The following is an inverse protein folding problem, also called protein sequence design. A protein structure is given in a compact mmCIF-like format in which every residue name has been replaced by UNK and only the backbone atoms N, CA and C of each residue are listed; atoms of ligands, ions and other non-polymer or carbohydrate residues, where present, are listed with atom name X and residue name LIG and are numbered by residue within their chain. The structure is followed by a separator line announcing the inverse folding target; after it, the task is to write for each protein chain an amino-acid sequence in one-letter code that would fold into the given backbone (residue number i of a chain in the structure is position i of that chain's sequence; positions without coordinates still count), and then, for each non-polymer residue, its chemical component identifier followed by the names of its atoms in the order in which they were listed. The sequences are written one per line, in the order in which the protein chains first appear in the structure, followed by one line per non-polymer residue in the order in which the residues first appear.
data_IF_088332493423
#
_entry.id   IF_088332493423
#
_cell.length_a   1.000
_cell.length_b   1.000
_cell.length_c   1.000
_cell.angle_alpha   90.00
_cell.angle_beta   90.00
_cell.angle_gamma   90.00
#
_symmetry.space_group_name_H-M   'P 1'
#
loop_
_entity.id
_entity.type
_entity.pdbx_description
1 polymer ?
#
# COMPACT_ATOMS: atom_id res chain seq x y z
N UNK A 1 -20.25 31.08 13.80
CA UNK A 1 -21.00 31.97 12.98
C UNK A 1 -21.48 31.11 11.50
N UNK A 2 -22.46 30.06 11.40
CA UNK A 2 -23.11 29.34 10.24
C UNK A 2 -22.73 29.66 9.13
N UNK A 3 -22.12 28.75 8.17
CA UNK A 3 -23.10 28.54 6.49
C UNK A 3 -22.94 27.87 6.13
N UNK A 4 -23.74 26.74 6.49
CA UNK A 4 -24.34 25.55 5.41
C UNK A 4 -24.59 25.89 3.87
N UNK A 5 -24.19 24.91 3.13
CA UNK A 5 -24.53 25.44 1.65
C UNK A 5 -25.27 24.03 1.42
N UNK A 6 -26.59 23.92 0.39
CA UNK A 6 -27.43 22.85 0.50
C UNK A 6 -27.27 22.21 -1.21
N UNK A 7 -27.75 21.60 -1.22
CA UNK A 7 -27.87 20.48 -2.27
C UNK A 7 -28.77 21.15 -3.60
N UNK A 8 -28.34 21.07 -4.89
CA UNK A 8 -29.06 21.47 -6.19
C UNK A 8 -29.29 19.75 -6.57
N UNK A 9 -30.14 19.11 -6.86
CA UNK A 9 -30.50 18.26 -7.85
C UNK A 9 -30.96 18.60 -9.20
N UNK A 10 -30.74 17.82 -10.40
CA UNK A 10 -31.24 18.51 -11.46
C UNK A 10 -31.51 17.28 -11.94
N UNK A 11 -33.24 16.68 -12.34
CA UNK A 11 -33.76 15.96 -13.31
C UNK A 11 -33.76 16.39 -14.27
N UNK A 12 -33.53 15.68 -15.89
CA UNK A 12 -34.03 16.03 -16.71
C UNK A 12 -34.14 14.37 -17.55
N UNK A 13 -35.60 14.26 -17.93
CA UNK A 13 -36.36 13.57 -18.48
C UNK A 13 -36.54 12.92 -19.62
N UNK A 14 -36.40 11.81 -20.10
CA UNK A 14 -37.21 11.18 -21.05
C UNK A 14 -36.36 11.63 -22.68
N UNK A 15 -36.28 10.67 -23.69
CA UNK A 15 -36.97 10.17 -24.68
C UNK A 15 -36.72 8.78 -25.14
N UNK A 16 -37.94 8.63 -25.40
CA UNK A 16 -38.25 7.24 -26.12
C UNK A 16 -38.21 7.56 -27.42
N UNK A 17 -37.30 6.71 -28.39
CA UNK A 17 -37.14 6.37 -30.00
C UNK A 17 -37.48 5.25 -29.98
N UNK A 18 -38.69 4.61 -30.33
CA UNK A 18 -38.51 2.95 -31.30
C UNK A 18 -38.14 3.30 -32.76
N UNK A 19 -37.56 2.37 -33.08
CA UNK A 19 -37.60 1.90 -34.46
C UNK A 19 -36.98 0.53 -34.55
N UNK A 20 -38.32 -0.11 -35.16
CA UNK A 20 -38.32 -1.70 -35.65
C UNK A 20 -36.84 -2.00 -36.78
N UNK A 21 -36.91 -2.95 -36.74
CA UNK A 21 -36.36 -3.89 -37.99
C UNK A 21 -35.16 -4.63 -38.35
N UNK A 22 -34.88 -5.43 -38.34
CA UNK A 22 -34.06 -6.22 -39.35
C UNK A 22 -33.28 -7.54 -38.89
N UNK A 23 -33.94 -8.99 -38.39
CA UNK A 23 -33.53 -9.90 -38.12
C UNK A 23 -31.98 -9.99 -39.13
N UNK A 24 -31.08 -10.52 -38.84
CA UNK A 24 -29.72 -11.15 -39.28
C UNK A 24 -29.35 -12.07 -38.35
N UNK A 25 -29.64 -13.20 -38.71
CA UNK A 25 -29.08 -14.44 -38.23
C UNK A 25 -27.83 -14.85 -38.33
N UNK A 26 -27.00 -14.44 -37.51
CA UNK A 26 -25.23 -14.18 -37.68
C UNK A 26 -25.34 -15.61 -36.76
N UNK A 27 -24.49 -16.65 -37.51
CA UNK A 27 -23.70 -18.09 -37.09
C UNK A 27 -22.71 -17.80 -35.94
N UNK A 28 -23.16 -17.92 -35.17
CA UNK A 28 -22.29 -17.66 -33.65
C UNK A 28 -21.19 -18.88 -33.79
N UNK A 29 -20.07 -18.27 -34.37
CA UNK A 29 -18.48 -19.00 -34.52
C UNK A 29 -18.25 -19.36 -33.04
N UNK A 30 -18.61 -20.68 -32.50
CA UNK A 30 -17.88 -21.07 -31.28
C UNK A 30 -16.43 -21.12 -31.57
N UNK A 31 -15.86 -19.91 -31.42
CA UNK A 31 -14.09 -20.48 -31.09
C UNK A 31 -13.63 -21.09 -30.13
N UNK A 32 -12.53 -21.67 -30.01
CA UNK A 32 -12.75 -22.63 -28.69
C UNK A 32 -12.32 -21.84 -27.46
N UNK A 33 -12.83 -22.07 -26.80
CA UNK A 33 -12.65 -21.47 -25.01
C UNK A 33 -11.02 -20.83 -24.72
N UNK A 34 -10.57 -20.17 -24.96
CA UNK A 34 -9.23 -19.96 -24.28
C UNK A 34 -9.44 -20.14 -22.90
N UNK A 35 -8.85 -21.34 -22.45
CA UNK A 35 -8.37 -21.78 -21.41
C UNK A 35 -8.43 -20.42 -20.56
N UNK A 36 -8.39 -19.71 -19.99
CA UNK A 36 -7.93 -18.95 -18.82
C UNK A 36 -7.08 -19.78 -17.76
N UNK A 37 -5.73 -19.10 -18.56
CA UNK A 37 -4.14 -19.75 -17.89
C UNK A 37 -4.45 -19.75 -16.37
N UNK A 38 -4.46 -20.41 -15.33
CA UNK A 38 -4.12 -20.69 -13.87
C UNK A 38 -3.68 -19.14 -13.50
N UNK A 39 -4.65 -18.59 -12.71
CA UNK A 39 -4.17 -17.29 -11.79
C UNK A 39 -3.18 -18.11 -11.09
N UNK A 40 -1.50 -17.71 -11.76
CA UNK A 40 -0.23 -18.26 -11.35
C UNK A 40 -0.28 -18.05 -9.84
N UNK A 41 -0.02 -18.74 -8.89
CA UNK A 41 -0.02 -18.70 -7.53
C UNK A 41 0.98 -17.53 -6.62
N UNK A 42 1.04 -16.23 -7.04
CA UNK A 42 1.48 -15.31 -6.30
C UNK A 42 1.73 -15.41 -4.52
N UNK A 43 0.86 -16.31 -4.30
CA UNK A 43 0.95 -17.12 -2.98
C UNK A 43 2.01 -17.41 -1.99
N UNK A 44 3.26 -17.66 -2.96
CA UNK A 44 4.27 -18.36 -2.18
C UNK A 44 5.84 -17.67 -2.51
N UNK A 45 5.98 -15.98 -3.18
CA UNK A 45 7.11 -14.90 -2.55
C UNK A 45 7.03 -14.67 -1.30
N UNK A 46 8.35 -15.03 -0.91
CA UNK A 46 8.63 -14.41 1.12
C UNK A 46 9.22 -13.16 -0.32
N UNK A 47 8.40 -11.79 0.38
CA UNK A 47 9.14 -10.55 0.16
C UNK A 47 9.52 -10.01 1.36
N UNK A 48 9.24 -10.49 2.76
CA UNK A 48 9.44 -9.75 3.95
C UNK A 48 10.03 -11.14 4.43
N UNK A 49 11.42 -11.25 5.11
CA UNK A 49 12.35 -12.38 5.90
C UNK A 49 11.76 -12.68 6.79
N UNK A 50 12.17 -13.54 7.55
CA UNK A 50 11.26 -14.31 8.66
C UNK A 50 11.14 -12.88 9.76
N UNK A 51 10.32 -13.43 10.61
CA UNK A 51 9.82 -12.46 11.70
C UNK A 51 11.21 -12.30 12.47
N UNK A 52 11.86 -11.14 12.84
CA UNK A 52 13.08 -11.12 13.99
C UNK A 52 13.18 -10.28 15.25
N UNK A 53 13.42 -9.86 16.13
CA UNK A 53 14.04 -9.16 16.79
C UNK A 53 14.61 -8.05 16.11
N UNK A 54 14.40 -6.19 16.56
CA UNK A 54 14.60 -5.80 16.24
C UNK A 54 16.38 -5.61 16.63
N UNK A 55 17.38 -5.24 15.75
CA UNK A 55 18.81 -5.01 15.81
C UNK A 55 19.31 -4.04 17.68
N UNK A 56 20.19 -4.59 18.31
CA UNK A 56 20.33 -3.88 19.49
C UNK A 56 20.48 -2.67 19.07
N UNK A 57 20.34 -1.45 19.79
CA UNK A 57 20.35 0.22 19.70
C UNK A 57 19.86 0.64 18.84
N UNK A 58 18.37 -0.22 18.41
CA UNK A 58 17.50 0.55 17.77
C UNK A 58 16.42 1.31 18.59
N UNK A 59 15.50 2.22 17.27
CA UNK A 59 14.49 2.99 18.16
C UNK A 59 13.10 1.99 18.01
N UNK A 60 12.25 2.38 19.11
CA UNK A 60 10.97 2.20 18.41
C UNK A 60 9.98 3.37 18.41
N UNK A 61 8.65 3.40 17.65
CA UNK A 61 7.54 3.90 17.84
C UNK A 61 6.78 3.07 18.07
N UNK A 62 5.31 3.47 19.27
CA UNK A 62 4.12 2.56 19.17
C UNK A 62 3.10 3.13 18.61
N UNK A 63 1.99 2.63 17.69
CA UNK A 63 0.94 3.55 17.29
C UNK A 63 0.22 3.90 18.45
N UNK A 64 -0.56 4.84 18.35
CA UNK A 64 -1.18 5.93 19.46
C UNK A 64 -1.95 4.83 19.93
N UNK A 65 -3.45 4.04 18.97
CA UNK A 65 -4.22 3.10 19.41
C UNK A 65 -3.54 1.86 19.94
N UNK A 66 -2.05 1.57 20.28
CA UNK A 66 -1.21 0.91 20.76
C UNK A 66 -1.03 -0.53 20.44
N UNK A 67 -1.54 -0.79 18.43
CA UNK A 67 -2.18 -1.79 17.90
C UNK A 67 -0.59 -2.43 17.17
N UNK A 68 0.69 -1.06 16.87
CA UNK A 68 1.51 -2.01 16.71
C UNK A 68 2.93 -1.47 16.88
N UNK A 69 4.39 -1.62 16.74
CA UNK A 69 5.51 -1.08 17.36
C UNK A 69 6.70 -1.14 15.84
N UNK A 70 6.42 0.17 15.74
CA UNK A 70 7.54 0.29 14.68
C UNK A 70 8.97 0.51 15.42
N UNK A 71 10.06 -0.10 14.49
CA UNK A 71 11.44 -0.28 14.89
C UNK A 71 12.45 0.59 13.54
N UNK A 72 13.22 0.93 14.00
CA UNK A 72 13.85 2.17 13.06
C UNK A 72 15.86 2.25 13.67
N UNK A 73 16.29 2.08 13.42
CA UNK A 73 17.94 2.13 13.23
C UNK A 73 18.23 3.69 13.76
N UNK A 74 19.45 3.75 14.58
CA UNK A 74 19.85 5.06 15.29
C UNK A 74 20.41 6.06 13.80
N UNK A 75 20.31 5.90 12.35
CA UNK A 75 20.42 6.91 11.70
C UNK A 75 19.46 7.01 11.10
N UNK A 76 18.45 7.24 11.49
CA UNK A 76 17.00 7.45 11.01
C UNK A 76 16.48 8.19 12.71
N UNK A 77 15.61 9.19 12.24
CA UNK A 77 15.16 10.60 13.28
C UNK A 77 13.74 10.09 13.06
N UNK A 78 12.66 10.62 14.15
CA UNK A 78 11.02 10.30 14.28
C UNK A 78 10.88 11.60 13.30
N UNK A 79 9.85 11.68 12.56
CA UNK A 79 9.59 12.71 11.46
C UNK A 79 8.49 12.85 12.08
N UNK A 80 7.84 14.43 11.84
CA UNK A 80 6.19 14.43 11.90
C UNK A 80 5.30 13.93 10.72
N UNK A 81 3.94 13.38 11.23
CA UNK A 81 3.35 12.91 10.11
C UNK A 81 1.61 12.76 10.36
N UNK A 82 0.72 12.38 10.18
CA UNK A 82 -0.75 12.18 10.58
C UNK A 82 -0.90 12.00 12.23
N UNK A 83 -1.79 12.34 12.57
CA UNK A 83 -1.57 12.47 14.54
C UNK A 83 -1.77 10.41 14.40
N UNK A 84 -2.45 10.18 13.96
CA UNK A 84 -2.40 8.34 14.35
C UNK A 84 -1.29 7.76 13.63
N UNK A 85 -0.36 8.38 12.81
CA UNK A 85 0.70 7.35 12.25
C UNK A 85 2.06 7.82 12.87
N UNK A 86 3.02 7.08 13.09
CA UNK A 86 4.05 7.21 13.37
C UNK A 86 5.18 6.72 12.31
N UNK A 87 6.15 8.14 11.86
CA UNK A 87 7.29 7.82 11.53
C UNK A 87 8.37 8.05 11.85
N UNK A 88 9.62 7.37 10.56
CA UNK A 88 10.92 8.13 10.70
C UNK A 88 11.51 7.27 9.65
N UNK A 89 12.63 8.88 9.21
CA UNK A 89 13.26 9.03 8.16
C UNK A 89 14.72 9.17 8.60
N UNK A 90 15.44 9.38 7.23
CA UNK A 90 16.93 9.39 7.35
C UNK A 90 16.46 10.89 5.83
N UNK A 91 16.96 12.25 6.12
CA UNK A 91 16.93 13.04 5.53
C UNK A 91 18.38 13.12 4.63
N UNK A 92 17.91 13.27 3.60
CA UNK A 92 19.33 14.11 2.31
C UNK A 92 19.29 16.26 2.47
N UNK A 93 19.83 16.54 1.76
CA UNK A 93 20.66 17.43 1.30
C UNK A 93 18.85 18.11 0.68
N UNK A 94 18.75 19.37 1.45
CA UNK A 94 17.48 19.84 0.79
C UNK A 94 16.02 18.80 1.61
N UNK A 95 16.02 17.93 2.21
CA UNK A 95 15.01 17.34 3.01
C UNK A 95 14.10 16.42 2.61
N UNK A 96 15.14 15.84 1.18
CA UNK A 96 14.00 14.76 0.57
C UNK A 96 14.68 13.34 1.67
N UNK A 97 13.72 12.77 1.49
CA UNK A 97 13.35 11.37 2.50
C UNK A 97 14.50 10.24 1.98
N UNK A 98 15.66 9.78 2.20
CA UNK A 98 16.90 8.95 2.05
C UNK A 98 16.03 7.75 1.83
N UNK A 99 15.51 6.96 3.44
CA UNK A 99 14.91 6.05 3.51
C UNK A 99 13.94 6.90 4.88
N UNK A 100 12.86 5.67 4.48
CA UNK A 100 11.61 5.98 5.29
C UNK A 100 10.62 5.26 5.53
N UNK A 101 10.11 5.18 7.26
CA UNK A 101 9.55 4.43 7.31
C UNK A 101 8.50 5.26 8.02
N UNK A 102 7.13 4.06 7.78
CA UNK A 102 5.74 4.83 8.61
C UNK A 102 5.06 3.61 8.67
N UNK A 103 4.47 4.09 10.12
CA UNK A 103 3.38 3.02 10.31
C UNK A 103 1.96 3.60 10.45
N UNK A 104 0.88 3.12 10.06
CA UNK A 104 -0.49 3.89 10.29
C UNK A 104 -1.84 2.32 10.48
N UNK A 105 -2.29 3.20 11.94
CA UNK A 105 -3.58 1.92 11.89
C UNK A 105 -4.44 1.88 10.36
N UNK A 106 -5.37 0.51 10.25
CA UNK A 106 -5.90 0.23 9.21
C UNK A 106 -7.16 1.61 8.87
N UNK A 107 -6.67 1.82 7.96
CA UNK A 107 -8.14 3.10 7.79
C UNK A 107 -9.31 3.13 6.73
N UNK A 108 -9.19 2.29 6.39
CA UNK A 108 -10.56 2.05 5.05
C UNK A 108 -10.81 0.73 4.68
N UNK A 109 -10.96 0.33 3.68
CA UNK A 109 -11.49 -1.32 3.22
C UNK A 109 -10.57 -1.88 2.62
N UNK A 110 -9.17 -1.67 3.00
CA UNK A 110 -8.07 -2.61 2.84
C UNK A 110 -8.42 -4.01 3.77
N UNK A 111 -7.70 -4.96 3.03
CA UNK A 111 -7.77 -6.05 3.78
C UNK A 111 -6.63 -6.65 3.11
N UNK A 112 -6.44 -7.74 3.85
CA UNK A 112 -5.19 -8.87 3.24
C UNK A 112 -5.62 -9.16 2.25
N UNK A 113 -6.60 -9.50 1.62
CA UNK A 113 -7.26 -10.41 0.45
C UNK A 113 -6.88 -9.46 -0.98
N UNK A 114 -7.33 -7.77 -0.59
CA UNK A 114 -7.26 -6.81 -1.71
C UNK A 114 -6.28 -6.12 -1.55
N UNK A 115 -5.10 -6.39 -0.42
CA UNK A 115 -4.10 -5.12 -0.01
C UNK A 115 -3.27 -4.45 -1.31
N UNK A 116 -2.98 -5.28 -2.36
CA UNK A 116 -2.38 -5.03 -3.46
C UNK A 116 -3.12 -4.74 -4.57
N UNK A 117 -4.43 -4.38 -5.01
CA UNK A 117 -5.59 -3.87 -5.56
C UNK A 117 -5.40 -2.22 -5.04
N UNK A 118 -5.79 -2.47 -3.50
CA UNK A 118 -5.95 -1.04 -2.55
C UNK A 118 -4.62 -0.08 -2.54
N UNK A 119 -3.61 -0.57 -2.23
CA UNK A 119 -2.50 0.36 -1.95
C UNK A 119 -2.25 0.75 -3.30
N UNK A 120 -2.24 -0.21 -5.10
CA UNK A 120 -1.70 0.96 -6.32
C UNK A 120 -3.09 1.84 -6.38
N UNK A 121 -4.26 1.79 -5.88
CA UNK A 121 -5.41 2.79 -6.13
C UNK A 121 -5.00 3.93 -5.04
N UNK A 122 -4.71 3.49 -3.84
CA UNK A 122 -4.64 4.70 -2.98
C UNK A 122 -3.46 5.20 -3.18
N UNK A 123 -2.22 4.87 -4.13
CA UNK A 123 -0.69 5.45 -4.34
C UNK A 123 -1.46 6.39 -5.26
N UNK A 124 -2.17 6.00 -6.56
CA UNK A 124 -2.97 7.29 -7.91
C UNK A 124 -3.88 7.57 -7.33
N UNK A 125 -4.47 8.00 -6.42
CA UNK A 125 -5.24 8.82 -6.14
C UNK A 125 -4.99 9.79 -5.37
N UNK A 126 -3.81 9.50 -4.66
CA UNK A 126 -3.28 10.69 -3.27
C UNK A 126 -2.04 11.27 -2.97
N UNK A 127 -0.58 10.40 -3.70
CA UNK A 127 0.22 10.78 -3.26
C UNK A 127 1.24 10.64 -4.61
N UNK A 128 0.24 10.05 -6.13
CA UNK A 128 1.60 9.70 -7.27
C UNK A 128 0.76 9.88 -8.10
N UNK A 129 1.53 10.78 -9.24
CA UNK A 129 1.24 10.69 -10.54
C UNK A 129 1.27 9.28 -11.44
N UNK A 130 1.90 8.49 -10.65
CA UNK A 130 2.55 7.24 -11.44
C UNK A 130 2.64 6.40 -10.20
N UNK A 131 2.02 5.17 -10.59
CA UNK A 131 2.17 3.82 -9.73
C UNK A 131 2.32 2.75 -10.45
N UNK A 132 3.26 1.52 -9.81
CA UNK A 132 2.86 0.22 -10.58
C UNK A 132 3.73 -0.78 -9.31
N UNK A 133 2.82 -1.72 -9.51
CA UNK A 133 3.58 -2.98 -8.92
C UNK A 133 4.29 -3.35 -9.69
N UNK A 134 5.42 -4.28 -8.58
CA UNK A 134 6.20 -5.36 -9.29
C UNK A 134 6.03 -6.25 -8.32
N UNK A 135 5.79 -6.44 -7.31
CA UNK A 135 5.53 -7.98 -6.99
C UNK A 135 4.09 -8.02 -5.28
N UNK A 136 3.60 -8.76 -5.27
CA UNK A 136 2.52 -9.09 -4.51
C UNK A 136 2.93 -10.47 -3.37
N UNK A 137 2.43 -10.55 -2.37
CA UNK A 137 2.28 -11.94 -1.22
C UNK A 137 1.34 -11.87 -0.44
N UNK A 138 0.87 -12.43 -0.03
CA UNK A 138 0.29 -12.80 0.73
C UNK A 138 0.52 -13.91 1.96
N UNK A 139 -0.36 -14.01 3.42
CA UNK A 139 0.65 -14.66 3.97
C UNK A 139 1.50 -14.84 4.71
N UNK A 140 2.35 -13.47 5.04
CA UNK A 140 3.26 -13.31 5.20
C UNK A 140 3.63 -13.01 6.76
N UNK A 141 4.69 -13.68 7.17
CA UNK A 141 4.89 -13.37 9.08
C UNK A 141 5.11 -12.58 9.50
N UNK A 142 4.55 -12.14 10.38
CA UNK A 142 4.45 -11.20 11.41
C UNK A 142 4.57 -11.33 12.96
N UNK A 143 5.84 -10.59 13.75
CA UNK A 143 5.72 -11.15 15.13
C UNK A 143 4.37 -10.24 15.61
N UNK A 144 3.70 -11.92 15.80
CA UNK A 144 1.57 -11.16 16.51
C UNK A 144 0.53 -10.98 15.45
N UNK A 145 1.44 -11.61 14.14
CA UNK A 145 0.06 -11.38 13.04
C UNK A 145 0.56 -12.11 11.69
N UNK A 146 -0.15 -11.56 10.99
CA UNK A 146 0.44 -12.16 9.74
C UNK A 146 0.02 -11.05 9.18
N UNK A 147 0.33 -10.93 7.30
CA UNK A 147 0.35 -9.48 6.12
C UNK A 147 0.19 -10.10 5.23
N UNK A 148 0.11 -9.19 3.95
CA UNK A 148 0.04 -8.83 2.97
C UNK A 148 1.09 -7.82 2.26
N UNK A 149 1.89 -8.48 1.90
CA UNK A 149 3.08 -7.36 1.40
C UNK A 149 2.88 -7.05 -0.27
N UNK A 150 3.57 -6.02 -0.52
CA UNK A 150 3.79 -5.08 -1.96
C UNK A 150 4.93 -4.56 -2.02
N UNK A 151 5.37 -5.15 -3.13
CA UNK A 151 6.68 -4.19 -3.82
C UNK A 151 6.02 -3.10 -5.12
N UNK A 152 6.44 -1.82 -4.62
CA UNK A 152 5.97 -0.90 -5.83
C UNK A 152 6.95 0.04 -6.19
N UNK A 153 6.59 0.74 -7.00
CA UNK A 153 7.36 2.31 -7.79
C UNK A 153 6.21 3.09 -7.75
N UNK A 154 6.49 4.03 -7.12
CA UNK A 154 5.36 5.51 -7.50
C UNK A 154 6.61 6.53 -8.34
N UNK A 155 6.00 7.96 -8.39
CA UNK A 155 6.54 9.17 -9.15
C UNK A 155 5.33 9.88 -7.99
N UNK A 156 6.25 10.86 -7.08
CA UNK A 156 5.49 11.99 -6.36
C UNK A 156 4.57 12.88 -7.15
N UNK A 157 3.73 13.55 -7.27
CA UNK A 157 2.66 14.55 -7.45
C UNK A 157 3.61 15.78 -7.57
N UNK A 158 4.24 16.02 -6.67
CA UNK A 158 5.20 17.35 -6.60
C UNK A 158 6.58 16.91 -6.42
N UNK A 159 7.34 17.46 -6.89
CA UNK A 159 9.18 17.50 -7.54
C UNK A 159 9.50 16.63 -8.11
N UNK A 160 8.28 15.39 -8.90
CA UNK A 160 8.33 14.02 -9.42
C UNK A 160 9.18 12.98 -9.00
N UNK A 161 9.87 12.92 -7.59
CA UNK A 161 10.11 11.66 -6.78
C UNK A 161 10.36 10.55 -7.18
N UNK A 162 11.13 9.72 -7.39
CA UNK A 162 10.98 8.01 -7.87
C UNK A 162 11.36 7.16 -6.70
N UNK A 163 10.30 7.06 -6.40
CA UNK A 163 10.11 5.79 -4.73
C UNK A 163 9.90 4.41 -5.33
N UNK A 164 10.43 3.40 -4.49
CA UNK A 164 10.70 2.16 -4.50
C UNK A 164 9.99 1.96 -3.07
N UNK A 165 9.43 1.16 -2.63
CA UNK A 165 8.70 0.66 -1.52
C UNK A 165 8.39 -0.55 -1.31
N UNK A 166 8.18 -1.41 -0.03
CA UNK A 166 8.02 -2.53 0.51
C UNK A 166 6.84 -1.72 1.53
N UNK A 167 5.62 -2.45 1.33
CA UNK A 167 3.87 -1.60 1.91
C UNK A 167 3.22 -3.42 2.38
N UNK A 168 3.40 -3.15 3.86
CA UNK A 168 2.66 -4.35 4.09
C UNK A 168 0.71 -3.84 5.12
N UNK A 169 0.36 -4.61 4.70
CA UNK A 169 -0.92 -4.57 5.52
C UNK A 169 -1.01 -5.73 6.78
N UNK A 170 -0.96 -5.70 7.76
CA UNK A 170 -0.60 -7.01 8.80
C UNK A 170 -1.74 -6.34 9.95
N UNK A 171 -2.60 -8.24 9.81
CA UNK A 171 -3.18 -7.84 10.75
C UNK A 171 -2.92 -8.87 12.34
N UNK A 172 -3.30 -8.32 13.39
CA UNK A 172 -2.71 -8.42 14.53
C UNK A 172 -3.75 -9.02 15.52
N UNK A 173 -3.59 -10.06 16.74
CA UNK A 173 -5.03 -9.98 17.54
C UNK A 173 -5.82 -8.78 17.61
N UNK A 174 -5.65 -7.59 17.74
CA UNK A 174 -6.14 -6.33 18.59
C UNK A 174 -6.94 -5.19 17.18
N UNK A 175 -6.51 -5.74 15.61
CA UNK A 175 -6.63 -4.86 15.34
C UNK A 175 -5.77 -5.44 13.92
N UNK A 176 -5.46 -4.24 12.64
CA UNK A 176 -4.69 -4.24 11.52
C UNK A 176 -3.84 -2.78 11.35
N UNK A 177 -3.18 -2.98 10.91
CA UNK A 177 -1.98 -1.48 10.33
C UNK A 177 -0.85 -2.00 9.62
N UNK A 178 -0.40 -0.97 8.65
CA UNK A 178 -0.20 -0.88 7.68
C UNK A 178 1.19 -0.13 7.65
N UNK A 179 2.17 -0.89 7.55
CA UNK A 179 3.86 -0.86 7.66
C UNK A 179 4.27 -0.27 6.15
N UNK A 180 4.93 0.66 5.98
CA UNK A 180 5.66 1.47 4.73
C UNK A 180 6.99 1.46 4.83
N UNK A 181 7.66 0.54 3.94
CA UNK A 181 9.34 1.13 4.23
C UNK A 181 9.69 1.34 2.86
N UNK A 182 10.09 2.73 2.51
CA UNK A 182 10.35 3.11 1.00
C UNK A 182 12.03 3.85 0.80
N UNK A 183 12.41 3.74 0.01
CA UNK A 183 13.41 4.77 -0.22
C UNK A 183 13.40 5.44 -2.11
N UNK A 184 14.21 6.21 -2.46
CA UNK A 184 14.38 6.79 -3.52
C UNK A 184 15.14 5.65 -4.44
N UNK A 185 14.66 5.36 -5.67
CA UNK A 185 14.40 3.90 -6.29
C UNK A 185 15.96 3.35 -6.85
N UNK A 186 16.83 4.79 -6.96
CA UNK A 186 18.21 4.71 -7.38
C UNK A 186 19.14 4.19 -6.02
N UNK A 187 18.21 4.54 -5.25
CA UNK A 187 18.79 4.24 -3.67
C UNK A 187 18.66 2.61 -2.92
N UNK A 188 17.40 2.74 -3.47
CA UNK A 188 16.12 1.35 -3.26
C UNK A 188 17.25 -0.60 -2.86
N UNK A 189 18.32 -0.69 -3.78
CA UNK A 189 19.32 -1.77 -3.77
C UNK A 189 19.95 -1.72 -2.71
N UNK A 190 20.81 -0.32 -2.00
CA UNK A 190 21.60 -0.68 -0.93
C UNK A 190 20.62 -0.22 0.01
N UNK A 191 19.63 0.27 0.41
CA UNK A 191 18.60 0.39 1.50
C UNK A 191 17.72 -0.64 1.68
N UNK A 192 17.52 -1.54 0.72
CA UNK A 192 16.42 -3.02 0.84
C UNK A 192 16.80 -3.36 1.98
N UNK A 193 18.48 -3.81 2.38
CA UNK A 193 18.53 -4.32 3.08
C UNK A 193 18.44 -3.79 4.80
N UNK A 194 18.37 -3.19 5.15
CA UNK A 194 17.64 -2.12 6.37
C UNK A 194 16.58 -2.51 6.51
N UNK A 195 15.89 -1.67 5.38
CA UNK A 195 13.97 -1.52 5.38
C UNK A 195 13.45 -2.56 5.58
N UNK A 196 13.90 -3.77 4.99
CA UNK A 196 12.98 -4.98 5.23
C UNK A 196 13.38 -5.87 6.25
N UNK A 197 14.70 -5.03 7.24
CA UNK A 197 15.32 -5.76 8.41
C UNK A 197 14.11 -4.98 9.66
N UNK A 198 13.42 -3.65 9.29
CA UNK A 198 12.63 -2.87 9.98
C UNK A 198 11.62 -3.51 9.94
N UNK A 199 10.73 -3.83 8.50
CA UNK A 199 9.65 -4.26 8.34
C UNK A 199 9.46 -6.06 9.08
N UNK A 200 10.56 -6.74 9.04
CA UNK A 200 11.21 -7.90 9.44
C UNK A 200 10.96 -8.07 11.32
N UNK A 201 11.24 -6.68 12.21
CA UNK A 201 11.50 -6.65 13.15
C UNK A 201 9.73 -6.15 13.76
N UNK A 202 8.67 -5.51 12.81
CA UNK A 202 7.59 -4.93 12.99
C UNK A 202 6.89 -5.76 13.54
N UNK A 203 6.06 -5.52 14.79
CA UNK A 203 5.18 -6.30 15.90
C UNK A 203 3.72 -5.64 16.12
N UNK A 204 2.63 -6.40 15.86
CA UNK A 204 1.65 -6.19 15.94
C UNK A 204 0.78 -7.09 17.09
N UNK A 205 -0.23 -6.23 17.79
CA UNK A 205 -0.90 -6.96 18.77
C UNK A 205 -1.98 -7.88 18.78
#
# INVERSE_FOLDING_TARGET
MKSARAARGGIIALGLLALAGAAAALALAFGPARSAAPARALDRATLVPAPAPAPPGWHQLMLPNGTAVLFYPPTMHRVSGDSDAVSAARLGPGGQYLLYLNATPRQGEESLRNWASYRLRFLRSDDASRASLDAAAGNQPFRGGTGSCVIDHYVTRVLAHRYTELACLVQGRTGASVIVAAAPTALWPSARAILTQAVSAYTVR
#
